data_IF_498597863288
#
_entry.id   IF_498597863288
#
_cell.length_a   1.000
_cell.length_b   1.000
_cell.length_c   1.000
_cell.angle_alpha   90.00
_cell.angle_beta   90.00
_cell.angle_gamma   90.00
#
_symmetry.space_group_name_H-M   'P 1'
#
loop_
_entity.id
_entity.type
_entity.pdbx_description
1 polymer ?
#
# COMPACT_ATOMS: atom_id res chain seq x y z
N UNK A 1 -6.54 12.49 4.70
CA UNK A 1 -6.47 11.20 4.42
C UNK A 1 -6.13 10.96 5.62
N UNK A 2 -6.41 9.84 6.25
CA UNK A 2 -5.60 9.04 7.72
C UNK A 2 -4.55 8.62 6.77
N UNK A 3 -3.21 8.77 7.43
CA UNK A 3 -2.33 8.18 7.50
C UNK A 3 -1.95 7.33 8.28
N UNK A 4 -1.34 6.07 8.10
CA UNK A 4 -1.22 4.81 8.85
C UNK A 4 0.26 4.56 9.07
N UNK A 5 0.73 4.10 9.88
CA UNK A 5 1.75 3.65 10.16
C UNK A 5 1.95 1.98 9.50
N UNK A 6 3.36 1.79 9.19
CA UNK A 6 3.41 0.43 8.49
C UNK A 6 2.84 -0.88 9.08
N UNK A 7 2.85 -0.90 10.57
CA UNK A 7 1.80 -2.23 11.11
C UNK A 7 0.09 -1.87 11.10
N UNK A 8 -0.47 -0.44 10.99
CA UNK A 8 -1.52 -0.95 10.35
C UNK A 8 -1.51 -1.28 9.03
N UNK A 9 -0.76 -1.09 8.02
CA UNK A 9 -1.00 -1.33 6.85
C UNK A 9 -1.06 -2.99 6.85
N UNK A 10 -0.05 -3.44 7.47
CA UNK A 10 0.10 -5.21 7.90
C UNK A 10 -1.25 -5.85 8.41
N UNK A 11 -1.58 -5.01 9.28
CA UNK A 11 -3.15 -5.43 10.19
C UNK A 11 -4.39 -5.61 9.38
N UNK A 12 -4.49 -4.32 8.43
CA UNK A 12 -5.41 -4.16 7.92
C UNK A 12 -5.06 -4.97 6.07
N UNK A 13 -4.14 -5.66 5.73
CA UNK A 13 -4.01 -6.43 4.93
C UNK A 13 -4.05 -7.77 4.97
N UNK A 14 -4.01 -8.66 6.19
CA UNK A 14 -4.38 -9.31 6.81
C UNK A 14 -5.83 -9.74 7.38
N UNK A 15 -6.44 -8.72 7.40
CA UNK A 15 -8.09 -8.49 8.08
C UNK A 15 -8.84 -8.42 6.76
N UNK A 16 -8.46 -7.38 6.13
CA UNK A 16 -9.81 -6.73 4.88
C UNK A 16 -9.59 -6.75 4.16
N UNK A 17 -8.52 -6.65 3.78
CA UNK A 17 -7.35 -6.42 2.70
C UNK A 17 -8.11 -4.88 1.57
N UNK A 18 -8.59 -4.19 2.59
CA UNK A 18 -8.77 -2.96 2.03
C UNK A 18 -8.18 -1.68 2.68
N UNK A 19 -7.32 -1.53 1.48
CA UNK A 19 -6.57 -0.11 1.78
C UNK A 19 -6.68 0.89 1.09
N UNK A 20 -7.94 0.57 0.53
CA UNK A 20 -8.36 1.88 -0.31
C UNK A 20 -8.76 3.20 0.22
N UNK A 21 -8.19 4.06 -0.87
CA UNK A 21 -8.42 5.86 -0.40
C UNK A 21 -7.26 6.62 0.88
N UNK A 22 -6.63 5.35 1.56
CA UNK A 22 -5.75 5.31 2.41
C UNK A 22 -4.67 6.31 1.87
N UNK A 23 -3.90 7.26 3.10
CA UNK A 23 -2.78 7.84 2.81
C UNK A 23 -1.26 6.75 3.35
N UNK A 24 -0.85 6.26 2.72
CA UNK A 24 0.22 5.34 2.45
C UNK A 24 2.00 6.00 2.15
N UNK A 25 1.72 7.48 1.89
CA UNK A 25 2.93 8.22 1.64
C UNK A 25 4.36 8.15 2.68
N UNK A 26 5.21 8.10 2.22
CA UNK A 26 6.72 7.99 2.81
C UNK A 26 7.02 6.39 3.63
N UNK A 27 5.81 5.57 3.50
CA UNK A 27 6.21 4.11 4.05
C UNK A 27 7.11 3.64 3.77
N UNK A 28 7.83 3.36 4.47
CA UNK A 28 8.61 1.95 4.01
C UNK A 28 7.83 0.75 3.91
N UNK A 29 7.43 -0.33 3.29
CA UNK A 29 6.58 -1.29 2.62
C UNK A 29 7.37 -2.10 2.25
N UNK A 30 8.95 -2.27 2.01
CA UNK A 30 9.19 -2.87 1.29
C UNK A 30 9.16 -4.62 2.43
N UNK A 31 9.51 -5.34 1.28
CA UNK A 31 9.52 -6.62 1.67
C UNK A 31 8.15 -7.77 2.34
N UNK A 32 7.14 -6.44 1.62
CA UNK A 32 5.41 -6.99 2.38
C UNK A 32 5.36 -7.77 1.39
N UNK A 33 3.91 -9.43 1.78
CA UNK A 33 3.46 -10.05 1.19
C UNK A 33 2.00 -9.61 0.94
N UNK A 34 1.42 -8.42 -0.38
CA UNK A 34 0.68 -7.59 0.16
C UNK A 34 -0.01 -8.18 -1.07
N UNK A 35 -0.58 -9.59 -1.47
CA UNK A 35 -1.51 -9.96 -2.31
C UNK A 35 -2.74 -10.01 -2.41
N UNK A 36 -3.33 -9.81 -2.94
CA UNK A 36 -4.94 -9.52 -3.74
C UNK A 36 -5.25 -8.35 -2.55
N UNK A 37 -5.15 -7.26 -2.48
CA UNK A 37 -5.11 -6.44 -1.67
C UNK A 37 -5.85 -5.21 -2.31
N UNK A 38 -6.71 -4.28 -1.49
CA UNK A 38 -7.69 -3.24 -2.50
C UNK A 38 -6.36 -1.95 -2.12
N UNK A 39 -6.08 -1.25 -3.07
CA UNK A 39 -5.45 -0.03 -2.90
C UNK A 39 -6.23 1.22 -3.91
N UNK A 40 -7.09 0.73 -4.49
CA UNK A 40 -7.80 1.70 -5.00
C UNK A 40 -7.85 3.06 -4.63
N UNK A 41 -7.26 4.17 -5.22
CA UNK A 41 -7.70 5.78 -4.53
C UNK A 41 -6.27 6.10 -3.57
N UNK A 42 -5.19 5.38 -3.45
CA UNK A 42 -4.50 5.30 -2.09
C UNK A 42 -2.96 6.06 -2.51
N UNK A 43 -2.79 7.02 -1.66
CA UNK A 43 -1.23 7.56 -2.32
C UNK A 43 0.03 6.68 -1.54
N UNK A 44 0.38 6.77 -2.27
CA UNK A 44 2.12 6.12 -2.19
C UNK A 44 3.16 6.60 -2.57
N UNK A 45 3.28 8.25 -2.42
CA UNK A 45 4.34 9.13 -3.00
C UNK A 45 5.73 8.77 -1.99
N UNK A 46 6.57 8.85 -2.31
CA UNK A 46 7.76 8.52 -1.76
C UNK A 46 7.62 6.93 -1.27
N UNK A 47 6.59 5.97 -1.06
CA UNK A 47 6.77 5.11 -0.66
C UNK A 47 7.70 3.91 -0.86
N UNK A 48 8.48 3.01 0.00
CA UNK A 48 9.18 2.62 -0.25
C UNK A 48 8.20 1.03 -0.43
N UNK A 49 8.35 0.61 -1.85
CA UNK A 49 7.61 -0.81 -2.19
C UNK A 49 8.96 -1.85 -2.81
N UNK A 50 10.41 -1.46 -2.49
CA UNK A 50 11.23 -2.84 -2.61
C UNK A 50 10.73 -4.16 -2.42
N UNK A 51 10.60 -5.08 -3.51
CA UNK A 51 11.00 -6.62 -2.82
C UNK A 51 9.44 -6.67 -2.66
N UNK A 52 8.39 -6.03 -2.57
CA UNK A 52 6.91 -6.42 -2.10
C UNK A 52 6.13 -7.43 -3.02
N UNK A 53 5.39 -7.92 -2.75
CA UNK A 53 4.28 -9.00 -3.63
C UNK A 53 2.62 -8.34 -3.48
N UNK A 54 3.03 -7.88 -4.99
CA UNK A 54 1.20 -7.29 -5.43
C UNK A 54 0.52 -8.26 -6.09
N UNK A 55 1.05 -9.58 -6.04
CA UNK A 55 0.24 -10.23 -7.07
C UNK A 55 -1.57 -10.49 -6.49
N UNK A 56 -1.83 -9.88 -7.93
CA UNK A 56 -3.88 -10.02 -7.97
C UNK A 56 -3.91 -8.56 -6.87
N UNK A 57 -3.14 -7.45 -6.47
CA UNK A 57 -4.12 -6.49 -6.15
C UNK A 57 -4.04 -5.13 -7.15
N UNK A 58 -5.30 -4.43 -6.74
CA UNK A 58 -5.99 -3.72 -7.55
C UNK A 58 -5.19 -1.80 -7.14
N UNK A 59 -4.23 -1.61 -8.16
CA UNK A 59 -3.91 -0.15 -7.80
C UNK A 59 -5.45 1.09 -8.63
N UNK A 60 -6.08 0.77 -9.17
CA UNK A 60 -6.80 1.48 -9.68
C UNK A 60 -7.18 3.01 -9.17
N UNK A 61 -6.55 4.11 -9.82
CA UNK A 61 -6.57 5.48 -9.30
C UNK A 61 -5.65 5.77 -8.27
N UNK A 62 -4.84 4.84 -7.61
CA UNK A 62 -3.48 4.97 -7.19
C UNK A 62 -3.00 6.10 -7.16
N UNK A 63 -2.20 6.99 -6.59
CA UNK A 63 -1.07 8.23 -6.41
C UNK A 63 0.23 6.99 -6.60
N UNK A 64 1.15 6.64 -7.03
CA UNK A 64 2.59 5.70 -7.48
C UNK A 64 3.40 6.65 -7.39
N UNK A 65 3.72 7.83 -7.70
CA UNK A 65 4.67 8.70 -7.84
C UNK A 65 5.85 8.94 -7.00
N UNK A 66 6.80 8.56 -7.48
CA UNK A 66 7.95 8.63 -6.46
C UNK A 66 8.31 7.02 -5.44
N UNK A 67 7.04 6.16 -6.08
CA UNK A 67 7.52 5.23 -4.84
C UNK A 67 8.80 4.41 -5.73
N UNK A 68 9.47 3.47 -4.79
CA UNK A 68 10.21 3.09 -5.04
C UNK A 68 9.99 1.15 -5.30
N UNK A 69 9.91 0.25 -6.14
CA UNK A 69 9.52 -0.49 -6.68
C UNK A 69 10.40 -2.17 -6.74
#
# INVERSE_FOLDING_TARGET
MKHLARKQVIDIAASTGDLSGFDLSGLDLANLDLIAVNFRGSDFKGTNLSKSNFSMSSFEGADLSNCDL
#
